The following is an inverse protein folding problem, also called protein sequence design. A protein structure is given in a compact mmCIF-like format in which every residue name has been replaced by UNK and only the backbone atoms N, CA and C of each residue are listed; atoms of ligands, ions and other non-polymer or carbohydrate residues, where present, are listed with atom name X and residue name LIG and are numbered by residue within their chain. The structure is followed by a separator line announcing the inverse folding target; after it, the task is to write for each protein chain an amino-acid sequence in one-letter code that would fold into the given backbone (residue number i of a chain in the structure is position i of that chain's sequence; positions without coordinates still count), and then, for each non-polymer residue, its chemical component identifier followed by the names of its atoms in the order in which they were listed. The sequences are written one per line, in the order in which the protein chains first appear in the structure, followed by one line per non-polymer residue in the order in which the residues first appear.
data_IF_539148043612
#
_entry.id   IF_539148043612
#
_cell.length_a   1.000
_cell.length_b   1.000
_cell.length_c   1.000
_cell.angle_alpha   90.00
_cell.angle_beta   90.00
_cell.angle_gamma   90.00
#
_symmetry.space_group_name_H-M   'P 1'
#
loop_
_entity.id
_entity.type
_entity.pdbx_description
1 polymer ?
#
# COMPACT_ATOMS: atom_id res chain seq x y z
N UNK A 1 11.19 -12.69 5.24
CA UNK A 1 9.91 -11.55 5.53
C UNK A 1 10.72 -10.79 4.35
N UNK A 2 9.80 -11.00 3.19
CA UNK A 2 9.78 -10.47 1.51
C UNK A 2 8.35 -9.21 1.56
N UNK A 3 8.98 -8.00 1.58
CA UNK A 3 8.26 -7.05 1.48
C UNK A 3 8.19 -6.25 -0.01
N UNK A 4 7.13 -5.96 -0.77
CA UNK A 4 7.45 -5.83 -2.40
C UNK A 4 6.53 -4.60 -2.27
N UNK A 5 7.02 -3.62 -3.10
CA UNK A 5 6.23 -1.86 -3.10
C UNK A 5 5.67 -1.81 -4.54
N UNK A 6 4.90 -1.58 -4.33
CA UNK A 6 3.69 -0.56 -5.77
C UNK A 6 4.29 0.82 -5.68
N UNK A 7 5.19 1.40 -6.55
CA UNK A 7 4.47 2.60 -6.86
C UNK A 7 3.97 3.24 -7.80
N UNK A 8 3.46 2.46 -9.02
CA UNK A 8 2.86 3.10 -9.89
C UNK A 8 1.33 2.17 -10.17
N UNK A 9 0.32 2.92 -10.38
CA UNK A 9 -1.31 2.14 -10.62
C UNK A 9 -1.05 1.10 -11.63
N UNK A 10 -0.46 1.00 -12.88
CA UNK A 10 -0.37 -0.39 -13.63
C UNK A 10 0.10 -1.79 -12.54
N UNK A 11 0.80 -1.10 -11.35
CA UNK A 11 1.44 -2.04 -10.84
C UNK A 11 0.45 -3.12 -9.96
N UNK A 12 -1.35 -2.37 -9.74
CA UNK A 12 -2.08 -2.76 -8.88
C UNK A 12 -2.16 -4.35 -9.58
N UNK A 13 -2.27 -4.65 -10.94
CA UNK A 13 -2.99 -5.80 -11.69
C UNK A 13 -2.29 -6.76 -11.04
N UNK A 14 -0.70 -6.31 -10.69
CA UNK A 14 -0.34 -7.63 -10.28
C UNK A 14 -0.31 -8.03 -8.67
N UNK A 15 -0.59 -7.15 -7.58
CA UNK A 15 -1.21 -7.90 -6.81
C UNK A 15 -1.71 -9.29 -6.32
N UNK A 16 -2.86 -9.44 -7.34
CA UNK A 16 -3.54 -11.14 -6.56
C UNK A 16 -2.14 -12.08 -7.22
N UNK A 17 -1.23 -11.87 -7.76
CA UNK A 17 -0.21 -13.18 -8.18
C UNK A 17 0.62 -12.99 -7.24
N UNK A 18 1.01 -10.99 -6.37
CA UNK A 18 2.08 -11.22 -5.35
C UNK A 18 1.51 -11.91 -4.18
N UNK A 19 0.39 -12.44 -3.39
CA UNK A 19 0.32 -13.09 -2.44
C UNK A 19 0.56 -14.40 -2.25
N UNK A 20 1.17 -14.84 -3.28
CA UNK A 20 1.91 -16.48 -2.91
C UNK A 20 3.49 -15.89 -3.03
N UNK A 21 4.34 -15.06 -2.69
CA UNK A 21 5.62 -14.34 -2.75
C UNK A 21 5.84 -13.57 -1.59
N UNK A 22 4.99 -12.42 -1.43
CA UNK A 22 4.83 -11.31 -0.49
C UNK A 22 4.28 -11.70 0.69
N UNK A 23 4.90 -11.38 2.04
CA UNK A 23 4.58 -11.39 3.33
C UNK A 23 3.95 -9.67 3.30
N UNK A 24 4.35 -8.74 3.08
CA UNK A 24 3.84 -7.40 3.26
C UNK A 24 3.88 -7.01 1.96
N UNK A 25 2.69 -6.14 1.12
CA UNK A 25 2.69 -5.19 -0.01
C UNK A 25 2.81 -3.80 0.65
N UNK A 26 3.23 -3.17 0.46
CA UNK A 26 3.79 -1.78 0.33
C UNK A 26 2.95 -0.88 -0.94
N UNK A 27 2.11 -0.10 -0.39
CA UNK A 27 1.62 1.41 -1.26
C UNK A 27 2.87 2.21 -1.62
N UNK A 28 3.49 2.39 -2.29
CA UNK A 28 4.31 3.38 -2.36
C UNK A 28 4.29 4.75 -2.16
N UNK A 29 5.22 5.53 -1.79
CA UNK A 29 5.01 7.13 -1.95
C UNK A 29 4.50 7.61 -3.38
N UNK A 30 4.60 7.23 -4.45
CA UNK A 30 4.14 8.29 -5.53
C UNK A 30 2.70 7.77 -5.95
N UNK A 31 2.41 5.97 -5.55
CA UNK A 31 1.11 5.82 -6.00
C UNK A 31 0.20 5.99 -4.73
N UNK A 32 0.33 6.04 -3.53
CA UNK A 32 -0.11 6.14 -1.96
C UNK A 32 -0.66 8.07 -2.51
N UNK A 33 0.49 8.76 -2.80
CA UNK A 33 0.41 10.32 -3.28
C UNK A 33 -0.58 10.63 -4.71
N UNK A 34 -0.86 9.85 -5.10
CA UNK A 34 -1.36 10.14 -6.50
C UNK A 34 -2.89 9.40 -6.50
N UNK A 35 -3.20 7.98 -6.00
CA UNK A 35 -4.24 7.93 -5.51
C UNK A 35 -5.06 7.93 -4.06
N UNK A 36 -4.22 8.53 -3.30
CA UNK A 36 -5.07 8.41 -1.91
C UNK A 36 -5.27 7.19 -1.74
N UNK A 37 -5.89 7.20 -0.53
CA UNK A 37 -6.47 5.72 0.40
C UNK A 37 -7.13 5.15 -0.54
N UNK A 38 -7.61 5.25 -1.46
CA UNK A 38 -8.08 4.43 -2.57
C UNK A 38 -7.25 3.19 -2.97
N UNK A 39 -5.75 3.47 -3.44
CA UNK A 39 -4.52 2.54 -3.69
C UNK A 39 -4.69 1.42 -2.46
N UNK A 40 -4.68 1.97 -0.97
CA UNK A 40 -5.08 0.84 0.27
C UNK A 40 -6.43 0.46 0.05
N UNK A 41 -7.45 0.83 -0.18
CA UNK A 41 -8.63 -0.15 -0.38
C UNK A 41 -8.22 -1.46 -1.17
N UNK A 42 -8.00 -0.67 -2.87
CA UNK A 42 -7.84 -1.32 -4.01
C UNK A 42 -6.93 -2.62 -3.33
N UNK A 43 -5.52 -2.76 -2.22
CA UNK A 43 -4.90 -3.56 -2.15
C UNK A 43 -5.76 -4.58 -1.12
N UNK A 44 -6.21 -3.74 -0.24
CA UNK A 44 -6.75 -4.82 0.49
C UNK A 44 -7.84 -5.84 -0.05
N UNK A 45 -8.49 -4.72 -1.05
CA UNK A 45 -9.49 -5.80 -1.41
C UNK A 45 -9.26 -7.09 -2.81
N UNK A 46 -7.96 -6.82 -3.32
CA UNK A 46 -7.58 -8.00 -4.13
C UNK A 46 -6.59 -9.18 -2.97
N UNK A 47 -5.76 -8.41 -2.31
CA UNK A 47 -5.01 -9.12 -1.44
C UNK A 47 -5.64 -9.17 0.37
N UNK A 48 -6.77 -9.41 0.92
CA UNK A 48 -7.19 -9.21 1.80
C UNK A 48 -6.79 -10.40 3.12
N UNK A 49 -5.79 -11.38 2.73
CA UNK A 49 -4.70 -12.21 3.60
C UNK A 49 -3.67 -11.68 3.44
N UNK A 50 -3.13 -10.58 2.80
CA UNK A 50 -1.98 -10.09 2.92
C UNK A 50 -1.68 -9.17 3.55
N UNK A 51 -0.78 -8.22 4.59
CA UNK A 51 -0.30 -7.39 5.19
C UNK A 51 -0.10 -5.92 4.48
N UNK A 52 -0.95 -5.07 4.33
CA UNK A 52 -0.39 -3.53 3.37
C UNK A 52 -0.09 -2.66 4.57
N UNK A 53 1.07 -2.46 3.79
CA UNK A 53 1.81 -1.38 4.54
C UNK A 53 1.20 0.17 3.66
N UNK A 54 0.75 1.18 4.31
CA UNK A 54 0.93 2.54 3.69
C UNK A 54 2.44 3.98 3.87
N UNK A 55 3.02 3.85 2.87
CA UNK A 55 4.35 4.56 2.85
C UNK A 55 3.81 6.09 3.23
N UNK A 56 3.01 6.15 3.91
CA UNK A 56 2.33 7.89 4.58
C UNK A 56 3.50 8.87 4.44
N UNK A 57 4.52 8.05 4.42
CA UNK A 57 5.42 9.33 5.03
C UNK A 57 5.13 10.28 6.08
N UNK A 58 4.68 10.38 7.18
CA UNK A 58 4.10 10.89 7.95
C UNK A 58 5.18 11.37 8.74
N UNK A 59 5.70 12.86 8.81
CA UNK A 59 6.53 13.51 9.00
C UNK A 59 5.85 15.21 9.89
N UNK A 60 4.66 15.28 9.76
CA UNK A 60 4.26 17.11 10.03
C UNK A 60 3.47 17.02 10.96
N UNK A 61 2.16 16.68 10.82
CA UNK A 61 1.13 16.22 11.52
C UNK A 61 1.46 15.09 12.20
N UNK A 62 1.94 14.26 12.47
CA UNK A 62 2.41 13.05 13.91
C UNK A 62 1.39 12.50 13.77
N UNK A 63 0.82 12.41 14.94
CA UNK A 63 -0.21 11.63 15.21
C UNK A 63 -2.12 11.72 14.33
N UNK A 64 -2.25 13.15 14.12
CA UNK A 64 -2.76 13.79 13.47
C UNK A 64 -2.87 12.58 11.83
N UNK A 65 -1.82 12.85 11.26
CA UNK A 65 -1.51 11.87 10.27
C UNK A 65 -1.84 10.68 9.72
N UNK A 66 -0.99 9.76 10.91
CA UNK A 66 -1.40 8.87 11.49
C UNK A 66 -2.94 8.26 11.26
N UNK A 67 -3.61 8.98 11.90
CA UNK A 67 -4.96 8.77 12.00
C UNK A 67 -6.45 9.04 11.15
N UNK A 68 -5.69 9.46 9.84
CA UNK A 68 -6.00 9.65 9.11
C UNK A 68 -6.13 8.51 7.65
N UNK A 69 -5.33 7.72 7.92
CA UNK A 69 -4.91 6.64 6.99
C UNK A 69 -5.19 5.34 7.77
#
# INVERSE_FOLDING_TARGET
LLQVAFDKPEHLALLPQMKAFADIIEIGTPLLKRLGLSAITTARELCPDVMVLADTKTVDGGQLEADMV
#
